data_IF_885795156153
#
_entry.id   IF_885795156153
#
_cell.length_a   1.000
_cell.length_b   1.000
_cell.length_c   1.000
_cell.angle_alpha   90.00
_cell.angle_beta   90.00
_cell.angle_gamma   90.00
#
_symmetry.space_group_name_H-M   'P 1'
#
loop_
_entity.id
_entity.type
_entity.pdbx_description
1 polymer ?
#
# COMPACT_ATOMS: atom_id res chain seq x y z
N UNK A 1 24.23 -9.56 4.88
CA UNK A 1 24.79 -8.38 5.05
C UNK A 1 24.50 -7.59 3.65
N UNK A 2 23.48 -6.39 3.51
CA UNK A 2 23.45 -5.39 2.91
C UNK A 2 24.63 -4.27 2.77
N UNK A 3 24.68 -3.71 1.46
CA UNK A 3 24.90 -2.58 0.37
C UNK A 3 24.89 -2.44 -0.73
N UNK A 4 24.34 -2.07 -1.20
CA UNK A 4 23.97 -0.11 -1.98
C UNK A 4 22.07 -0.37 -1.74
N UNK A 5 21.88 0.97 -1.58
CA UNK A 5 20.75 1.47 -1.71
C UNK A 5 20.15 1.35 -3.47
N UNK A 6 19.04 0.96 -3.93
CA UNK A 6 18.76 0.64 -4.92
C UNK A 6 18.15 2.62 -5.08
N UNK A 7 19.10 3.30 -6.01
CA UNK A 7 18.92 4.53 -6.35
C UNK A 7 17.21 4.73 -6.15
N UNK A 8 16.96 5.51 -5.22
CA UNK A 8 15.51 6.55 -5.19
C UNK A 8 15.84 7.38 -6.42
N UNK A 9 15.33 7.10 -7.82
CA UNK A 9 15.17 8.47 -8.29
C UNK A 9 14.20 9.15 -7.58
N UNK A 10 14.51 10.15 -7.14
CA UNK A 10 13.77 11.19 -6.47
C UNK A 10 12.92 12.29 -7.14
N UNK A 11 13.21 12.05 -8.62
CA UNK A 11 12.28 12.63 -9.33
C UNK A 11 10.31 12.34 -8.83
N UNK A 12 10.18 13.49 -9.15
CA UNK A 12 8.59 13.71 -8.94
C UNK A 12 7.84 11.87 -8.95
N UNK A 13 7.10 11.61 -8.24
CA UNK A 13 6.73 10.23 -8.38
C UNK A 13 5.33 10.38 -9.61
N UNK A 14 5.76 9.79 -10.42
CA UNK A 14 4.58 10.03 -11.18
C UNK A 14 2.83 9.63 -10.36
N UNK A 15 2.57 11.00 -11.22
CA UNK A 15 0.78 10.89 -9.96
C UNK A 15 0.34 9.39 -9.94
N UNK A 16 0.49 8.33 -11.06
CA UNK A 16 0.07 6.54 -10.63
C UNK A 16 1.00 5.94 -9.08
N UNK A 17 1.89 6.80 -9.37
CA UNK A 17 2.83 6.16 -8.43
C UNK A 17 2.50 6.83 -7.09
N UNK A 18 2.29 7.81 -6.78
CA UNK A 18 1.61 8.69 -5.73
C UNK A 18 -0.23 8.21 -5.38
N UNK A 19 -0.94 7.95 -6.40
CA UNK A 19 -1.35 6.86 -6.11
C UNK A 19 -1.65 5.71 -5.60
N UNK A 20 -0.62 4.71 -6.01
CA UNK A 20 -0.55 3.56 -5.67
C UNK A 20 0.21 3.55 -4.41
N UNK A 21 1.47 4.35 -3.92
CA UNK A 21 1.64 4.62 -2.49
C UNK A 21 0.48 5.05 -1.00
N UNK A 22 -0.87 5.72 -1.54
CA UNK A 22 -1.58 5.78 -1.12
C UNK A 22 -2.48 4.56 -0.99
N UNK A 23 -2.78 4.32 -1.78
CA UNK A 23 -3.48 2.33 -1.39
C UNK A 23 -2.72 1.86 -0.97
N UNK A 24 -1.15 1.64 -1.04
CA UNK A 24 -0.47 0.62 0.21
C UNK A 24 -0.55 1.34 1.61
N UNK A 25 -0.60 2.65 1.79
CA UNK A 25 -0.44 3.05 2.82
C UNK A 25 -1.93 3.07 3.34
N UNK A 26 -2.76 2.97 2.97
CA UNK A 26 -4.30 2.50 3.59
C UNK A 26 -4.30 1.05 4.28
N UNK A 27 -3.84 0.27 3.00
CA UNK A 27 -3.72 -1.18 3.21
C UNK A 27 -2.27 -1.63 4.46
N UNK A 28 -1.61 -0.85 5.10
CA UNK A 28 -0.88 -0.53 5.51
C UNK A 28 -1.57 0.15 7.11
N UNK A 29 -2.48 0.66 6.93
CA UNK A 29 -3.26 1.32 8.30
C UNK A 29 -3.98 0.27 8.89
N UNK A 30 -4.87 -0.37 8.08
CA UNK A 30 -5.81 -1.33 8.02
C UNK A 30 -5.27 -2.38 8.68
N UNK A 31 -4.21 -2.56 8.47
CA UNK A 31 -2.95 -3.69 9.26
C UNK A 31 -2.68 -3.53 10.49
N UNK A 32 -2.15 -2.43 10.71
CA UNK A 32 -1.93 -1.40 11.79
C UNK A 32 -2.76 -1.32 12.74
N UNK A 33 -4.32 -1.44 12.38
CA UNK A 33 -5.09 -1.36 13.03
C UNK A 33 -5.92 -2.63 13.62
N UNK A 34 -5.45 -3.71 12.91
CA UNK A 34 -5.93 -5.13 13.52
C UNK A 34 -5.14 -5.93 14.22
N UNK A 35 -5.44 -6.52 15.08
CA UNK A 35 -5.04 -7.03 16.07
C UNK A 35 -4.86 -8.82 15.56
N UNK A 36 -5.20 -9.15 13.84
CA UNK A 36 -5.07 -10.56 13.18
C UNK A 36 -4.92 -9.67 11.93
N UNK A 37 -4.49 -10.45 11.42
CA UNK A 37 -4.13 -10.33 9.53
C UNK A 37 -6.07 -10.36 9.43
N UNK A 38 -5.86 -9.14 8.07
CA UNK A 38 -7.08 -9.39 7.39
C UNK A 38 -7.65 -10.69 6.58
N UNK A 39 -9.13 -10.35 6.86
CA UNK A 39 -9.66 -11.32 5.99
C UNK A 39 -9.71 -10.66 4.13
N UNK A 40 -10.31 -11.44 3.39
CA UNK A 40 -9.98 -10.86 1.81
C UNK A 40 -10.74 -9.89 1.82
N UNK A 41 -12.23 -10.05 2.25
CA UNK A 41 -13.40 -8.94 2.25
C UNK A 41 -12.90 -7.18 2.89
N UNK A 42 -12.03 -7.83 4.11
CA UNK A 42 -11.54 -6.73 4.89
C UNK A 42 -10.27 -5.61 3.80
N UNK A 43 -9.43 -6.76 3.28
CA UNK A 43 -8.89 -6.21 1.95
C UNK A 43 -9.43 -5.97 1.10
N UNK A 44 -9.84 -6.31 0.32
CA UNK A 44 -11.35 -5.93 -0.59
C UNK A 44 -11.31 -4.48 -0.36
N UNK A 45 -12.05 -4.36 0.91
CA UNK A 45 -12.73 -2.65 1.52
C UNK A 45 -11.55 -1.70 1.38
N UNK A 46 -9.98 -2.24 2.18
CA UNK A 46 -8.71 -1.34 2.18
C UNK A 46 -8.60 -0.74 0.44
N UNK A 47 -9.47 -1.76 -0.55
CA UNK A 47 -8.79 -1.49 -1.49
C UNK A 47 -9.37 -0.42 -2.67
N UNK A 48 -10.97 -0.36 -1.64
CA UNK A 48 -11.97 0.19 -2.30
C UNK A 48 -12.42 -0.65 -3.35
N UNK A 49 -12.30 -2.22 -4.01
CA UNK A 49 -12.61 -2.82 -4.48
C UNK A 49 -14.54 -2.90 -4.34
N UNK A 50 -15.41 -2.50 -4.75
CA UNK A 50 -17.02 -3.25 -4.83
C UNK A 50 -17.49 -3.75 -5.99
N UNK A 51 -17.54 -5.17 -5.40
CA UNK A 51 -18.04 -6.29 -6.27
C UNK A 51 -19.15 -5.90 -6.95
N UNK A 52 -19.01 -5.52 -8.44
CA UNK A 52 -19.64 -5.07 -9.76
C UNK A 52 -20.56 -6.02 -10.29
#
# INVERSE_FOLDING_TARGET
>A
MSTIPRQLDLRVPDRDALEEIELYAEVLTAVAASDRPLTPAELDQALGIRDS
#
